data_IF_848183959436
#
_entry.id   IF_848183959436
#
_cell.length_a   1.000
_cell.length_b   1.000
_cell.length_c   1.000
_cell.angle_alpha   90.00
_cell.angle_beta   90.00
_cell.angle_gamma   90.00
#
_symmetry.space_group_name_H-M   'P 1'
#
loop_
_entity.id
_entity.type
_entity.pdbx_description
1 polymer ?
#
# COMPACT_ATOMS: atom_id res chain seq x y z
N UNK A 1 -12.95 -6.46 8.75
CA UNK A 1 -12.17 -7.85 8.47
C UNK A 1 -11.38 -7.50 7.53
N UNK A 2 -10.02 -7.71 7.48
CA UNK A 2 -9.02 -7.45 6.15
C UNK A 2 -9.33 -8.54 5.49
N UNK A 3 -9.72 -8.50 4.51
CA UNK A 3 -10.32 -9.66 3.12
C UNK A 3 -8.07 -9.55 3.00
N UNK A 4 -8.25 -10.61 2.21
CA UNK A 4 -6.46 -10.89 2.03
C UNK A 4 -6.13 -11.10 0.99
N UNK A 5 -5.68 -9.83 0.54
CA UNK A 5 -5.67 -9.39 -0.68
C UNK A 5 -4.06 -9.73 -1.88
N UNK A 6 -3.35 -11.02 -1.00
CA UNK A 6 -2.40 -11.36 -2.26
C UNK A 6 -2.54 -12.57 -2.35
N UNK A 7 -2.82 -13.39 -1.84
CA UNK A 7 -3.40 -14.85 -1.92
C UNK A 7 -4.54 -15.65 -2.60
N UNK A 8 -5.41 -14.47 -2.43
CA UNK A 8 -6.60 -14.75 -3.55
C UNK A 8 -6.25 -15.09 -4.53
N UNK A 9 -6.85 -15.79 -5.32
CA UNK A 9 -6.33 -16.23 -6.58
C UNK A 9 -7.82 -15.28 -7.41
N UNK A 10 -7.06 -14.65 -8.01
CA UNK A 10 -7.58 -13.66 -8.79
C UNK A 10 -8.28 -14.03 -10.46
N UNK A 11 -9.51 -13.49 -10.21
CA UNK A 11 -10.24 -14.12 -12.13
C UNK A 11 -9.49 -13.33 -13.16
N UNK A 12 -9.41 -11.81 -12.86
CA UNK A 12 -9.00 -10.66 -13.59
C UNK A 12 -7.06 -11.17 -14.23
N UNK A 13 -7.07 -11.19 -15.35
CA UNK A 13 -5.35 -11.42 -15.53
C UNK A 13 -4.74 -10.07 -16.34
N UNK A 14 -3.05 -10.14 -15.88
CA UNK A 14 -2.30 -9.84 -16.69
C UNK A 14 -2.32 -10.22 -18.09
N UNK A 15 -2.71 -9.59 -19.03
CA UNK A 15 -2.47 -9.70 -20.75
C UNK A 15 -1.15 -9.72 -21.30
N UNK A 16 -0.68 -8.52 -20.82
CA UNK A 16 1.04 -7.90 -21.46
C UNK A 16 1.43 -7.19 -20.38
N UNK A 17 2.90 -7.67 -20.36
CA UNK A 17 3.84 -6.88 -19.22
C UNK A 17 5.55 -5.89 -20.48
N UNK A 18 4.72 -5.18 -20.37
CA UNK A 18 6.75 -4.57 -21.05
C UNK A 18 7.71 -4.63 -19.94
N UNK A 19 9.02 -4.64 -20.02
CA UNK A 19 9.70 -3.94 -19.45
C UNK A 19 9.73 -2.73 -18.39
N UNK A 20 9.54 -2.86 -17.03
CA UNK A 20 9.36 -1.62 -16.26
C UNK A 20 10.53 -0.92 -16.36
N UNK A 21 10.61 0.85 -16.22
CA UNK A 21 11.77 1.50 -16.62
C UNK A 21 12.37 1.79 -15.22
N UNK A 22 12.91 0.83 -14.42
CA UNK A 22 13.50 1.17 -13.21
C UNK A 22 14.16 1.74 -13.19
N UNK A 23 14.63 2.84 -11.92
CA UNK A 23 15.42 3.96 -11.55
C UNK A 23 15.27 5.27 -12.42
N UNK A 24 13.92 5.43 -13.32
CA UNK A 24 13.66 6.39 -13.82
C UNK A 24 13.20 7.63 -12.64
N UNK A 25 13.90 8.66 -13.14
CA UNK A 25 13.37 9.98 -11.87
C UNK A 25 12.17 10.34 -12.25
N UNK A 26 11.56 9.76 -10.79
CA UNK A 26 10.31 10.55 -10.42
C UNK A 26 9.80 11.92 -10.37
N UNK A 27 9.01 12.20 -11.22
CA UNK A 27 8.78 14.18 -10.88
C UNK A 27 7.32 14.08 -10.55
N UNK A 28 7.63 14.71 -9.17
CA UNK A 28 6.45 14.80 -8.08
C UNK A 28 6.17 16.53 -8.67
N UNK A 29 5.40 16.76 -9.28
CA UNK A 29 4.64 18.67 -9.74
C UNK A 29 3.74 18.83 -8.17
N UNK A 30 3.13 17.99 -7.72
CA UNK A 30 2.37 18.68 -6.37
C UNK A 30 2.07 17.10 -5.38
N UNK A 31 2.41 17.57 -4.13
CA UNK A 31 2.05 16.55 -2.83
C UNK A 31 0.84 16.88 -2.58
N UNK A 32 0.21 15.94 -3.23
CA UNK A 32 -1.28 15.35 -2.70
C UNK A 32 -1.15 14.70 -1.32
N UNK A 33 -2.36 14.74 -0.36
CA UNK A 33 -2.22 14.25 0.79
C UNK A 33 -3.78 14.60 1.70
N UNK A 34 -4.38 13.49 2.18
CA UNK A 34 -5.47 13.58 3.21
C UNK A 34 -5.73 13.85 4.84
N UNK A 35 -6.12 15.07 4.92
CA UNK A 35 -6.02 15.34 6.17
C UNK A 35 -6.71 14.31 7.41
N UNK A 36 -7.66 13.56 6.81
CA UNK A 36 -7.80 12.73 7.97
C UNK A 36 -7.01 11.74 8.03
N UNK A 37 -6.48 11.41 7.26
CA UNK A 37 -5.46 10.26 6.88
C UNK A 37 -4.07 10.84 7.96
N UNK A 38 -3.14 12.29 7.36
CA UNK A 38 -2.48 12.51 8.38
C UNK A 38 -3.10 12.77 9.92
N UNK A 39 -4.23 13.02 9.83
CA UNK A 39 -4.79 13.48 11.34
C UNK A 39 -4.40 11.93 12.29
N UNK A 40 -5.09 10.83 11.68
CA UNK A 40 -5.28 9.66 12.22
C UNK A 40 -3.43 9.30 12.21
N UNK A 41 -3.17 9.28 11.60
CA UNK A 41 -1.22 9.19 11.67
C UNK A 41 -0.67 9.48 13.18
N UNK A 42 -1.29 10.97 13.25
CA UNK A 42 -0.39 12.07 14.34
C UNK A 42 -0.82 11.20 15.87
N UNK A 43 -2.52 10.98 15.50
CA UNK A 43 -3.25 10.21 17.23
C UNK A 43 -2.63 8.93 17.70
N UNK A 44 -2.15 8.14 16.14
CA UNK A 44 -1.32 7.04 16.35
C UNK A 44 0.24 7.56 16.96
N UNK A 45 1.29 8.13 16.33
CA UNK A 45 2.42 8.39 16.87
C UNK A 45 2.61 8.90 18.67
N UNK A 46 1.05 10.20 18.66
CA UNK A 46 1.16 10.52 20.13
C UNK A 46 0.99 9.48 20.77
N UNK A 47 0.06 8.29 20.76
CA UNK A 47 -0.40 6.71 20.88
C UNK A 47 0.71 5.67 21.72
N UNK A 48 1.57 5.38 20.24
CA UNK A 48 2.49 4.88 20.27
C UNK A 48 3.89 5.51 20.83
N UNK A 49 4.58 6.71 20.82
CA UNK A 49 5.73 7.59 21.20
C UNK A 49 4.67 8.35 22.13
N UNK A 50 4.44 8.25 23.39
CA UNK A 50 4.11 9.51 24.28
C UNK A 50 4.91 10.63 24.76
N UNK A 51 6.13 10.79 24.38
CA UNK A 51 7.38 11.97 24.60
C UNK A 51 7.40 12.25 23.59
N UNK A 52 7.06 12.09 22.44
CA UNK A 52 6.86 12.62 21.05
C UNK A 52 6.99 14.15 21.33
N UNK A 53 7.77 14.95 20.49
CA UNK A 53 7.07 16.54 20.51
C UNK A 53 6.69 17.03 18.97
N UNK A 54 6.05 18.00 19.39
CA UNK A 54 4.95 18.48 17.70
C UNK A 54 5.88 18.85 16.61
N UNK A 55 7.34 19.32 16.85
CA UNK A 55 8.36 19.00 16.10
C UNK A 55 8.56 17.76 15.56
N UNK A 56 8.63 17.04 16.18
CA UNK A 56 9.07 15.69 15.87
C UNK A 56 7.34 14.99 14.89
N UNK A 57 6.18 15.70 15.00
CA UNK A 57 5.56 15.10 14.89
C UNK A 57 5.35 15.25 13.85
N UNK A 58 5.48 16.70 13.14
CA UNK A 58 5.43 17.59 11.66
C UNK A 58 6.30 17.28 10.69
N UNK A 59 7.69 16.37 11.53
CA UNK A 59 8.41 15.79 10.30
C UNK A 59 8.38 14.44 9.93
N UNK A 60 7.66 14.21 10.98
CA UNK A 60 7.09 12.37 10.34
C UNK A 60 5.96 12.45 9.49
N UNK A 61 5.26 13.65 9.87
CA UNK A 61 4.09 13.90 9.03
C UNK A 61 4.34 14.22 7.38
N UNK A 62 5.43 15.08 7.03
CA UNK A 62 6.22 15.38 6.18
C UNK A 62 6.83 14.44 5.77
N UNK A 63 7.53 13.41 5.97
CA UNK A 63 8.32 12.33 5.30
C UNK A 63 6.84 10.96 5.41
N UNK A 64 5.94 11.08 5.95
CA UNK A 64 4.80 10.13 5.42
C UNK A 64 4.25 10.43 3.64
N UNK A 65 4.13 11.93 3.76
CA UNK A 65 3.00 12.95 2.57
C UNK A 65 4.20 12.57 1.56
N UNK A 66 5.54 12.49 1.53
CA UNK A 66 6.61 12.39 0.55
C UNK A 66 6.73 11.06 -0.07
N UNK A 67 6.82 10.01 1.37
CA UNK A 67 6.57 8.85 1.13
C UNK A 67 5.82 8.06 0.06
N UNK A 68 4.02 8.63 0.31
CA UNK A 68 3.15 8.21 -0.40
C UNK A 68 3.08 8.76 -1.75
N UNK A 69 3.69 9.94 -1.68
CA UNK A 69 3.26 10.52 -3.46
C UNK A 69 4.62 10.33 -4.17
N UNK A 70 5.69 9.39 -3.68
CA UNK A 70 6.57 8.92 -4.51
C UNK A 70 6.40 7.55 -4.69
N UNK A 71 5.87 6.90 -3.88
CA UNK A 71 4.70 5.53 -4.14
C UNK A 71 4.23 5.34 -4.86
N UNK A 72 3.24 6.48 -5.20
CA UNK A 72 1.70 6.85 -6.25
C UNK A 72 2.84 7.08 -7.34
N UNK A 73 3.73 7.71 -7.44
CA UNK A 73 4.27 8.41 -8.67
C UNK A 73 5.28 7.10 -8.88
N UNK A 74 5.50 6.04 -8.36
CA UNK A 74 6.35 5.22 -8.76
C UNK A 74 5.63 3.79 -9.61
N UNK A 75 4.29 3.69 -8.74
CA UNK A 75 3.12 3.11 -9.02
C UNK A 75 2.35 3.20 -10.53
N UNK A 76 2.49 4.13 -10.89
CA UNK A 76 1.97 4.86 -12.00
C UNK A 76 2.87 4.20 -12.91
N UNK A 77 4.44 4.78 -12.92
CA UNK A 77 5.03 4.20 -13.94
C UNK A 77 5.21 2.88 -13.99
N UNK A 78 5.17 1.97 -12.93
CA UNK A 78 5.12 0.56 -12.90
C UNK A 78 3.54 0.16 -13.74
N UNK A 79 2.66 0.79 -13.08
CA UNK A 79 1.39 0.04 -13.74
C UNK A 79 1.10 0.42 -15.21
N UNK A 80 1.67 1.40 -15.66
CA UNK A 80 2.16 2.23 -17.08
C UNK A 80 2.29 0.97 -18.34
N UNK A 81 3.22 0.00 -17.67
CA UNK A 81 4.03 -0.88 -18.20
C UNK A 81 2.98 -2.29 -18.75
N UNK A 82 1.72 -2.52 -17.86
CA UNK A 82 1.15 -3.57 -17.45
C UNK A 82 -0.49 -3.36 -18.29
N UNK A 83 -0.85 -4.81 -18.90
CA UNK A 83 -2.09 -4.68 -19.27
C UNK A 83 -3.09 -5.81 -19.08
N UNK A 84 -4.37 -5.41 -18.09
CA UNK A 84 -5.07 -6.05 -17.55
C UNK A 84 -6.63 -6.10 -18.30
N UNK A 85 -6.58 -7.69 -17.98
CA UNK A 85 -7.99 -7.50 -18.52
C UNK A 85 -9.08 -8.27 -17.46
N UNK A 86 -9.84 -7.43 -17.19
CA UNK A 86 -10.81 -7.20 -15.55
C UNK A 86 -11.80 -8.28 -15.58
N UNK A 87 -11.92 -9.37 -14.65
CA UNK A 87 -13.37 -10.35 -14.76
C UNK A 87 -14.34 -8.74 -13.90
N UNK A 88 -15.68 -8.65 -15.20
CA UNK A 88 -16.34 -7.71 -14.33
C UNK A 88 -17.58 -8.59 -13.30
N UNK A 89 -17.31 -9.84 -12.51
CA UNK A 89 -17.85 -10.34 -11.87
C UNK A 89 -17.31 -10.36 -10.25
N UNK A 90 -15.75 -10.07 -10.84
CA UNK A 90 -15.19 -9.81 -9.28
C UNK A 90 -15.35 -8.42 -9.27
N UNK A 91 -15.11 -7.65 -10.49
CA UNK A 91 -15.45 -6.19 -9.99
C UNK A 91 -16.43 -5.96 -9.23
N UNK A 92 -17.63 -6.60 -9.37
CA UNK A 92 -18.76 -6.24 -9.16
C UNK A 92 -18.97 -6.81 -7.37
N UNK A 93 -18.21 -8.05 -6.81
CA UNK A 93 -17.93 -8.49 -5.63
C UNK A 93 -17.19 -7.74 -4.66
N UNK A 94 -16.08 -7.03 -5.38
CA UNK A 94 -15.34 -5.79 -4.98
C UNK A 94 -16.08 -4.84 -4.42
N UNK A 95 -17.22 -4.20 -5.86
CA UNK A 95 -18.01 -2.84 -5.56
C UNK A 95 -18.97 -3.29 -4.10
N UNK A 96 -19.38 -4.43 -4.00
CA UNK A 96 -19.93 -4.60 -3.18
C UNK A 96 -19.66 -4.67 -1.60
N UNK A 97 -17.83 -4.77 -1.67
CA UNK A 97 -17.32 -5.09 -0.01
C UNK A 97 -17.02 -3.58 -0.38
N UNK A 98 -17.13 -2.73 -1.44
CA UNK A 98 -16.32 -1.34 -0.80
C UNK A 98 -17.84 -0.50 -0.26
N UNK A 99 -19.20 -0.85 -0.60
CA UNK A 99 -19.87 -0.33 -0.29
C UNK A 99 -20.61 -0.35 0.78
N UNK A 100 -20.10 -1.32 1.40
CA UNK A 100 -20.52 -1.51 3.06
C UNK A 100 -19.64 -0.83 3.43
N UNK A 101 -18.39 -0.61 3.78
CA UNK A 101 -17.23 0.28 3.84
C UNK A 101 -16.74 1.81 3.56
N UNK A 102 -17.54 2.34 2.95
CA UNK A 102 -18.16 3.84 1.94
C UNK A 102 -18.99 3.96 1.54
N UNK A 103 -19.78 4.80 2.32
CA UNK A 103 -21.35 4.98 1.63
C UNK A 103 -21.29 6.02 1.00
N UNK A 104 -20.01 6.94 1.25
CA UNK A 104 -20.31 7.87 0.60
C UNK A 104 -19.95 8.06 -1.05
N UNK A 105 -19.68 6.77 -1.63
CA UNK A 105 -19.11 6.63 -2.76
C UNK A 105 -19.86 6.38 -3.87
N UNK A 106 -20.19 7.31 -4.78
CA UNK A 106 -21.00 6.75 -6.56
C UNK A 106 -20.45 5.92 -7.05
N UNK A 107 -21.28 4.90 -7.60
CA UNK A 107 -20.82 4.16 -8.64
C UNK A 107 -19.79 3.66 -9.19
N UNK A 108 -19.88 5.09 -9.75
CA UNK A 108 -18.52 4.86 -10.95
C UNK A 108 -17.13 5.33 -9.92
N UNK A 109 -16.96 5.86 -8.54
CA UNK A 109 -15.87 5.83 -7.98
C UNK A 109 -15.97 4.00 -7.26
N UNK A 110 -17.11 3.52 -6.93
CA UNK A 110 -17.06 2.27 -6.59
C UNK A 110 -16.24 1.35 -7.42
N UNK A 111 -16.15 1.31 -8.51
CA UNK A 111 -16.11 0.35 -9.87
C UNK A 111 -14.49 0.91 -10.19
N UNK A 112 -14.27 2.25 -9.82
CA UNK A 112 -12.70 2.78 -10.27
C UNK A 112 -12.01 1.89 -8.94
N UNK A 113 -12.34 2.37 -7.49
CA UNK A 113 -11.56 1.93 -6.65
C UNK A 113 -11.43 0.14 -6.92
N UNK A 114 -12.25 -0.82 -7.32
CA UNK A 114 -12.54 -2.31 -7.49
C UNK A 114 -11.44 -2.36 -8.01
N UNK A 115 -11.60 -1.55 -9.78
CA UNK A 115 -10.40 -2.11 -10.44
C UNK A 115 -9.31 -2.06 -10.07
N UNK A 116 -8.67 -0.57 -9.11
CA UNK A 116 -7.26 0.05 -9.05
C UNK A 116 -6.70 -1.16 -8.13
N UNK A 117 -7.81 -1.74 -7.17
CA UNK A 117 -7.63 -2.83 -6.01
C UNK A 117 -7.10 -4.00 -6.52
N UNK A 118 -7.63 -4.31 -7.42
CA UNK A 118 -7.62 -5.42 -8.47
C UNK A 118 -6.32 -5.48 -9.18
N UNK A 119 -6.33 -4.62 -9.77
CA UNK A 119 -4.54 -4.05 -10.34
C UNK A 119 -3.47 -3.74 -9.73
N UNK A 120 -3.65 -3.46 -8.77
CA UNK A 120 -2.62 -3.31 -7.31
C UNK A 120 -2.47 -4.52 -7.02
N UNK A 121 -3.11 -5.14 -7.13
CA UNK A 121 -2.66 -6.57 -6.29
C UNK A 121 -2.17 -8.10 -7.47
N UNK A 122 -2.55 -7.59 -8.71
CA UNK A 122 -2.14 -8.55 -9.89
C UNK A 122 -0.93 -8.02 -10.22
N UNK A 123 -0.30 -7.00 -9.88
CA UNK A 123 1.16 -6.17 -10.35
C UNK A 123 1.73 -6.26 -8.99
N UNK A 124 1.19 -6.47 -7.60
CA UNK A 124 1.88 -7.69 -6.80
C UNK A 124 2.12 -8.85 -6.46
N UNK A 125 1.65 -9.56 -7.13
CA UNK A 125 1.32 -11.29 -7.20
C UNK A 125 2.29 -11.23 -8.39
N UNK A 126 2.58 -10.29 -9.45
CA UNK A 126 3.70 -10.38 -10.72
C UNK A 126 5.30 -10.06 -10.05
N UNK A 127 5.06 -8.78 -9.44
CA UNK A 127 6.39 -8.37 -8.60
C UNK A 127 6.94 -9.21 -7.79
N UNK A 128 6.32 -10.13 -6.88
CA UNK A 128 6.49 -10.95 -5.67
C UNK A 128 7.26 -12.06 -6.55
N UNK A 129 6.48 -12.79 -7.96
CA UNK A 129 7.25 -13.85 -8.21
C UNK A 129 8.47 -13.56 -9.15
N UNK A 130 8.37 -12.41 -9.58
CA UNK A 130 10.01 -11.25 -10.43
C UNK A 130 11.21 -11.86 -9.37
N UNK A 131 11.15 -10.91 -8.14
CA UNK A 131 11.72 -10.67 -6.90
C UNK A 131 11.53 -12.08 -6.37
N UNK A 132 10.84 -13.17 -6.58
CA UNK A 132 11.34 -14.87 -5.82
C UNK A 132 11.14 -14.14 -4.33
N UNK A 133 10.27 -13.57 -4.33
CA UNK A 133 9.82 -12.81 -2.44
C UNK A 133 8.69 -13.81 -2.09
N UNK A 134 8.93 -14.61 -0.81
CA UNK A 134 8.19 -15.38 -0.21
C UNK A 134 8.54 -15.06 1.24
N UNK A 135 7.22 -15.16 2.07
CA UNK A 135 7.32 -14.92 3.66
C UNK A 135 6.34 -15.96 4.14
N UNK A 136 7.86 -16.56 5.02
CA UNK A 136 7.41 -17.99 5.56
C UNK A 136 7.22 -17.78 7.09
N UNK A 137 6.49 -18.78 7.57
CA UNK A 137 6.02 -18.73 8.83
C UNK A 137 6.78 -18.44 9.72
N UNK A 138 8.10 -18.75 9.81
CA UNK A 138 8.89 -18.28 10.56
C UNK A 138 9.23 -16.81 10.81
N UNK A 139 9.49 -16.44 9.40
CA UNK A 139 9.65 -14.70 9.45
C UNK A 139 8.41 -13.77 9.80
N UNK A 140 7.57 -14.47 9.49
CA UNK A 140 6.38 -13.66 10.23
C UNK A 140 5.91 -14.06 11.69
N UNK A 141 6.31 -15.23 12.32
CA UNK A 141 6.60 -15.01 13.80
C UNK A 141 7.18 -14.49 14.20
N UNK A 142 8.81 -13.88 13.81
CA UNK A 142 9.58 -13.42 14.13
C UNK A 142 9.28 -11.80 14.35
N UNK A 143 8.69 -11.39 13.38
CA UNK A 143 8.14 -9.68 13.18
C UNK A 143 6.94 -9.35 14.41
N UNK A 144 6.32 -10.88 14.13
CA UNK A 144 5.28 -10.41 15.50
C UNK A 144 5.96 -10.74 16.72
N UNK A 145 6.52 -11.35 16.78
CA UNK A 145 7.60 -11.73 18.04
C UNK A 145 7.85 -10.15 18.26
N UNK A 146 8.77 -9.61 17.33
CA UNK A 146 9.40 -8.19 17.45
C UNK A 146 8.60 -7.09 18.16
N UNK A 147 7.38 -7.14 16.77
CA UNK A 147 6.23 -6.11 17.14
C UNK A 147 5.67 -6.14 18.61
N UNK A 148 5.39 -7.34 19.06
CA UNK A 148 4.70 -7.63 20.74
C UNK A 148 5.47 -7.69 21.76
N UNK A 149 7.12 -8.34 21.78
CA UNK A 149 7.99 -7.62 22.67
C UNK A 149 7.68 -6.30 23.20
N UNK A 150 7.36 -5.32 22.42
CA UNK A 150 7.36 -3.81 23.04
C UNK A 150 6.09 -3.67 23.10
N UNK A 151 5.16 -4.19 23.30
CA UNK A 151 3.35 -3.71 23.51
C UNK A 151 2.54 -4.92 24.89
N UNK A 152 3.90 -5.60 24.80
CA UNK A 152 3.45 -6.77 26.37
C UNK A 152 1.88 -7.75 26.21
N UNK A 153 1.35 -7.74 24.75
CA UNK A 153 0.40 -8.39 24.02
C UNK A 153 0.81 -9.50 23.66
N UNK A 154 0.12 -10.90 23.92
CA UNK A 154 0.31 -12.30 23.40
C UNK A 154 0.21 -12.42 22.01
N UNK A 155 1.02 -12.86 21.22
CA UNK A 155 1.01 -13.48 20.12
C UNK A 155 -0.18 -14.42 19.69
N UNK A 156 -0.06 -14.78 20.92
CA UNK A 156 -0.61 -16.77 20.70
C UNK A 156 -1.86 -16.72 19.98
N UNK A 157 -3.12 -15.54 20.02
CA UNK A 157 -4.27 -15.54 18.72
C UNK A 157 -3.39 -15.93 17.19
N UNK A 158 -2.51 -15.66 17.04
CA UNK A 158 -1.68 -15.14 15.74
C UNK A 158 -1.64 -16.67 15.18
N UNK A 159 -0.73 -17.46 16.39
CA UNK A 159 0.25 -18.20 15.87
C UNK A 159 -0.98 -19.73 16.21
N UNK A 160 -2.29 -19.47 16.69
CA UNK A 160 -3.20 -20.33 16.85
C UNK A 160 -4.00 -20.37 15.61
N UNK A 161 -4.23 -19.11 15.05
CA UNK A 161 -5.18 -19.36 14.09
C UNK A 161 -4.56 -18.98 12.72
N UNK A 162 -4.78 -19.70 11.34
CA UNK A 162 -3.97 -19.87 10.35
C UNK A 162 -4.33 -18.59 9.60
N UNK A 163 -5.76 -18.16 9.21
CA UNK A 163 -6.23 -16.86 9.20
C UNK A 163 -5.24 -15.58 9.10
N UNK A 164 -5.62 -15.56 10.59
CA UNK A 164 -4.47 -14.26 11.07
C UNK A 164 -3.10 -14.22 10.79
N UNK A 165 -2.55 -15.56 10.95
CA UNK A 165 -1.20 -15.78 10.35
C UNK A 165 -0.54 -15.63 8.73
N UNK A 166 -2.08 -16.04 7.95
CA UNK A 166 -1.62 -15.18 6.60
C UNK A 166 -2.18 -14.15 6.24
N UNK A 167 -2.85 -13.19 6.53
CA UNK A 167 -3.29 -12.16 6.83
C UNK A 167 -1.81 -11.40 7.48
N UNK A 168 -1.26 -11.91 8.26
CA UNK A 168 0.18 -11.44 8.16
C UNK A 168 1.21 -11.44 7.91
N UNK A 169 1.15 -13.06 6.55
CA UNK A 169 1.96 -12.91 5.98
C UNK A 169 1.91 -12.06 4.69
N UNK A 170 0.38 -11.67 4.14
CA UNK A 170 -0.14 -11.08 3.14
C UNK A 170 0.32 -9.46 3.45
N UNK A 171 0.10 -8.64 4.05
CA UNK A 171 1.06 -7.37 5.09
C UNK A 171 2.69 -7.01 4.72
N UNK A 172 3.17 -8.08 5.47
CA UNK A 172 4.40 -8.26 4.85
C UNK A 172 5.14 -8.66 3.43
N UNK A 173 4.50 -9.40 3.04
CA UNK A 173 5.35 -9.48 1.53
C UNK A 173 4.72 -7.68 0.96
N UNK A 174 3.36 -7.03 1.22
CA UNK A 174 2.90 -5.90 0.69
C UNK A 174 3.98 -4.83 1.14
N UNK A 175 4.50 -5.01 2.13
CA UNK A 175 5.54 -4.47 2.74
C UNK A 175 7.01 -4.33 2.16
N UNK A 176 7.64 -5.13 1.77
CA UNK A 176 8.71 -6.17 0.91
C UNK A 176 8.91 -5.49 -0.43
N UNK A 177 7.20 -5.64 -0.99
CA UNK A 177 7.42 -5.32 -2.24
C UNK A 177 7.29 -3.52 -2.35
N UNK A 178 6.62 -3.28 -1.64
CA UNK A 178 6.52 -1.70 -1.18
C UNK A 178 8.22 -1.10 -1.36
N UNK A 179 8.58 -1.57 -0.27
CA UNK A 179 10.42 -0.63 0.05
C UNK A 179 10.78 -1.20 -1.29
N UNK A 180 10.58 -2.24 -1.79
CA UNK A 180 12.17 -2.44 -2.92
C UNK A 180 11.04 -1.78 -3.97
N UNK A 181 10.08 -1.10 -4.61
CA UNK A 181 9.90 -0.21 -5.50
C UNK A 181 9.85 0.68 -4.98
N UNK A 182 10.52 1.44 -4.00
CA UNK A 182 10.85 2.65 -3.80
C UNK A 182 12.17 2.74 -3.64
N UNK A 183 13.00 2.05 -3.48
CA UNK A 183 14.33 1.69 -3.67
C UNK A 183 14.89 2.01 -5.08
N UNK A 184 14.41 1.10 -5.74
CA UNK A 184 13.99 0.75 -7.26
C UNK A 184 14.13 2.19 -7.64
N UNK A 185 13.36 3.08 -7.51
CA UNK A 185 13.10 4.76 -8.38
C UNK A 185 14.08 5.42 -7.49
N UNK A 186 14.74 5.02 -6.47
CA UNK A 186 15.94 6.07 -5.65
C UNK A 186 15.23 6.66 -4.76
N UNK A 187 15.74 7.49 -4.03
CA UNK A 187 15.09 9.16 -3.13
C UNK A 187 15.36 10.30 -4.14
N UNK A 188 15.83 10.43 -5.21
CA UNK A 188 16.05 11.69 -6.01
C UNK A 188 14.96 12.31 -6.49
N UNK A 189 14.30 13.36 -6.52
CA UNK A 189 13.32 13.73 -6.75
C UNK A 189 13.26 15.48 -7.34
N UNK A 190 12.83 15.73 -8.27
CA UNK A 190 12.62 17.29 -8.68
C UNK A 190 11.03 17.20 -8.14
N UNK A 191 10.79 18.55 -7.05
CA UNK A 191 9.64 19.04 -6.44
C UNK A 191 9.78 20.43 -7.31
N UNK A 192 9.12 20.70 -8.37
CA UNK A 192 8.93 22.23 -8.71
C UNK A 192 7.62 22.55 -7.85
N UNK A 193 8.05 23.76 -7.44
CA UNK A 193 6.64 24.63 -6.93
C UNK A 193 6.32 25.12 -8.20
N UNK A 194 5.22 25.06 -8.42
CA UNK A 194 4.17 25.95 -9.37
C UNK A 194 3.71 26.84 -8.40
N UNK A 195 4.27 28.01 -8.96
CA UNK A 195 3.92 29.39 -8.21
C UNK A 195 2.12 29.21 -7.97
N UNK A 196 1.70 29.60 -7.05
CA UNK A 196 0.46 29.56 -6.81
C UNK A 196 -0.26 30.60 -7.52
N UNK A 197 -0.70 29.85 -8.43
CA UNK A 197 -1.47 31.43 -9.09
C UNK A 197 -2.98 32.12 -8.56
N UNK A 198 -2.57 32.90 -7.93
CA UNK A 198 -3.47 34.05 -7.10
C UNK A 198 -4.86 34.42 -7.99
N UNK A 199 -5.72 33.75 -8.06
CA UNK A 199 -7.50 34.03 -8.61
C UNK A 199 -7.95 34.84 -7.85
#
# INVERSE_FOLDING_TARGET
MSESLLTLQLRSKIVSKKPVKWGKILRIERLYFNEAVIKEFAENLKRNRPNITEEEIEQEKRQMIMRDNLFNAAMDEISSAYTVDFDDSEIAEREESLKQTNVNFNEEQLKSHAKITIFKQLIFQDLARDWELVVTDELAKEVLENHYRQTGKSIREYLTDPEKMSSVKENLLEQMITERIMNAFGSHFEVREVPANKS
#
